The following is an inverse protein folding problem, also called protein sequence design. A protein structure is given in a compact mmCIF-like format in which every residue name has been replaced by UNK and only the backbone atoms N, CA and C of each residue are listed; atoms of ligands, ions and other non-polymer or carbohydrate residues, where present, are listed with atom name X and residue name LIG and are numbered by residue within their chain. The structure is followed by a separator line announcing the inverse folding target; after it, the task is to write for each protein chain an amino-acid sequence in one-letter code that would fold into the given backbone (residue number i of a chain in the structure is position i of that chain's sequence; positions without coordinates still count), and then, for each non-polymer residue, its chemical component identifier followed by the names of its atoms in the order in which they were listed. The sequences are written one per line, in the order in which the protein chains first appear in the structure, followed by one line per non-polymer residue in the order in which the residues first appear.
data_IF_085710580201
#
_entry.id   IF_085710580201
#
_cell.length_a   1.000
_cell.length_b   1.000
_cell.length_c   1.000
_cell.angle_alpha   90.00
_cell.angle_beta   90.00
_cell.angle_gamma   90.00
#
_symmetry.space_group_name_H-M   'P 1'
#
loop_
_entity.id
_entity.type
_entity.pdbx_description
1 polymer ?
#
# COMPACT_ATOMS: atom_id res chain seq x y z
N UNK A 1 19.90 11.65 -1.80
CA UNK A 1 18.76 11.38 -3.10
C UNK A 1 18.17 10.21 -2.93
N UNK A 2 18.49 8.87 -3.02
CA UNK A 2 17.65 7.62 -3.18
C UNK A 2 16.56 7.45 -2.01
N UNK A 3 16.88 7.38 -0.63
CA UNK A 3 16.27 7.46 0.70
C UNK A 3 14.80 8.42 0.14
N UNK A 4 15.14 9.80 -0.07
CA UNK A 4 13.92 10.72 -0.04
C UNK A 4 13.23 10.47 -1.15
N UNK A 5 13.79 10.15 -2.65
CA UNK A 5 12.68 9.92 -3.41
C UNK A 5 11.57 8.30 -3.22
N UNK A 6 12.43 7.64 -2.39
CA UNK A 6 11.77 6.23 -2.03
C UNK A 6 10.52 6.47 -0.85
N UNK A 7 10.88 7.34 0.07
CA UNK A 7 9.78 8.39 1.09
C UNK A 7 8.99 8.29 0.13
N UNK A 8 8.70 9.71 -0.77
CA UNK A 8 8.62 10.35 -1.62
C UNK A 8 7.40 9.51 -1.86
N UNK A 9 7.68 8.27 -3.21
CA UNK A 9 7.13 7.46 -3.80
C UNK A 9 5.87 6.64 -2.82
N UNK A 10 6.61 6.21 -1.91
CA UNK A 10 6.01 5.84 -0.86
C UNK A 10 4.96 6.63 -0.22
N UNK A 11 5.12 7.74 0.65
CA UNK A 11 4.06 8.10 0.94
C UNK A 11 2.62 8.74 -0.53
N UNK A 12 3.45 8.94 -1.24
CA UNK A 12 2.02 9.19 -2.80
C UNK A 12 1.66 8.32 -2.75
N UNK A 13 2.37 6.85 -2.71
CA UNK A 13 1.27 5.87 -3.48
C UNK A 13 0.21 5.09 -2.05
N UNK A 14 0.89 5.78 -0.66
CA UNK A 14 -0.49 5.43 0.35
C UNK A 14 -1.09 6.28 -0.02
N UNK A 15 -1.19 7.92 0.07
CA UNK A 15 -1.90 8.85 -0.22
C UNK A 15 -3.27 8.11 -1.77
N UNK A 16 -2.45 8.00 -2.27
CA UNK A 16 -3.46 7.87 -3.72
C UNK A 16 -4.32 6.32 -2.95
N UNK A 17 -3.83 5.70 -2.61
CA UNK A 17 -4.67 4.36 -2.15
C UNK A 17 -5.81 4.86 -1.33
N UNK A 18 -5.33 6.09 -0.55
CA UNK A 18 -6.52 6.22 0.60
C UNK A 18 -7.81 7.17 0.27
N UNK A 19 -7.21 7.97 -0.79
CA UNK A 19 -7.98 8.93 -1.73
C UNK A 19 -9.23 7.82 -2.76
N UNK A 20 -8.38 6.42 -3.14
CA UNK A 20 -9.40 5.88 -3.63
C UNK A 20 -10.41 4.87 -3.08
N UNK A 21 -10.13 4.72 -1.41
CA UNK A 21 -10.86 4.35 -0.54
C UNK A 21 -12.10 5.17 0.07
N UNK A 22 -11.40 6.72 0.25
CA UNK A 22 -12.38 7.70 0.59
C UNK A 22 -13.33 7.53 -0.14
N UNK A 23 -13.20 7.45 -1.98
CA UNK A 23 -13.94 7.96 -3.11
C UNK A 23 -14.97 6.74 -2.84
N UNK A 24 -14.01 4.92 -2.62
CA UNK A 24 -15.53 4.17 -2.56
C UNK A 24 -16.02 4.23 -1.38
N UNK A 25 -15.66 4.88 -0.12
CA UNK A 25 -17.02 5.22 0.77
C UNK A 25 -18.03 6.03 0.59
N UNK A 26 -17.58 7.06 0.31
CA UNK A 26 -18.38 7.69 -0.65
C UNK A 26 -20.20 7.30 -1.13
N UNK A 27 -19.90 6.25 -1.48
CA UNK A 27 -20.81 5.02 -2.63
C UNK A 27 -21.08 3.91 -1.79
N UNK A 28 -19.97 3.30 -1.38
CA UNK A 28 -20.41 1.77 -0.52
C UNK A 28 -20.45 2.17 0.79
N UNK A 29 -21.29 0.73 1.34
CA UNK A 29 -20.46 1.17 2.97
C UNK A 29 -19.43 0.34 3.52
N UNK A 30 -18.96 0.86 4.42
CA UNK A 30 -17.73 0.17 4.99
C UNK A 30 -17.82 -1.03 5.60
N UNK A 31 -16.13 -1.77 4.82
CA UNK A 31 -16.23 -3.10 4.93
C UNK A 31 -14.91 -3.33 5.12
N UNK A 32 -14.55 -4.29 5.60
CA UNK A 32 -13.44 -5.41 5.82
C UNK A 32 -12.24 -4.34 4.81
N UNK A 33 -12.20 -4.60 3.40
CA UNK A 33 -11.52 -4.11 2.48
C UNK A 33 -10.61 -2.78 2.98
N UNK A 34 -11.88 -2.16 3.30
CA UNK A 34 -11.52 -0.46 3.51
C UNK A 34 -10.57 -0.59 5.37
N UNK A 35 -10.98 -1.38 6.10
CA UNK A 35 -9.80 -1.89 7.36
C UNK A 35 -8.62 -2.17 6.81
N UNK A 36 -8.25 -3.28 5.67
CA UNK A 36 -6.84 -3.64 5.31
C UNK A 36 -6.68 -2.62 4.72
N UNK A 37 -6.62 -1.63 3.70
CA UNK A 37 -6.47 -0.36 3.12
C UNK A 37 -6.03 0.47 3.96
N UNK A 38 -6.73 1.01 4.94
CA UNK A 38 -6.58 1.87 6.36
C UNK A 38 -5.01 1.26 7.09
N UNK A 39 -4.95 0.44 7.22
CA UNK A 39 -4.26 -0.17 8.41
C UNK A 39 -2.72 -0.43 7.44
N UNK A 40 -2.88 -0.97 6.04
CA UNK A 40 -1.91 -1.02 4.71
C UNK A 40 -1.24 0.61 4.99
N UNK A 41 -2.40 1.67 4.69
CA UNK A 41 -1.92 3.19 4.24
C UNK A 41 -0.89 3.41 5.59
N UNK A 42 -1.49 3.23 6.47
CA UNK A 42 -0.85 3.88 8.29
C UNK A 42 0.93 2.93 8.35
N UNK A 43 0.41 2.02 7.92
CA UNK A 43 2.31 0.88 8.12
C UNK A 43 2.98 1.49 6.90
N UNK A 44 2.61 1.91 5.54
CA UNK A 44 3.71 2.39 4.87
C UNK A 44 3.91 4.08 5.19
N UNK A 45 2.65 4.58 5.65
CA UNK A 45 3.38 6.20 6.38
C UNK A 45 4.30 5.95 7.05
N UNK A 46 4.29 4.80 8.24
CA UNK A 46 4.94 4.62 9.20
C UNK A 46 6.62 3.87 8.55
N UNK A 47 6.43 3.86 7.70
CA UNK A 47 8.02 3.60 7.19
C UNK A 47 8.39 4.50 6.72
N UNK A 48 8.08 5.59 6.47
CA UNK A 48 8.64 6.64 5.67
C UNK A 48 9.10 7.31 6.66
N UNK A 49 8.29 7.57 7.93
CA UNK A 49 8.10 8.54 9.04
C UNK A 49 8.95 7.85 10.27
N UNK A 50 8.93 6.65 10.81
CA UNK A 50 9.71 6.29 11.81
C UNK A 50 11.50 5.66 11.62
N UNK A 51 12.04 5.68 12.52
CA UNK A 51 12.90 5.31 13.29
C UNK A 51 12.95 3.55 13.38
N UNK A 52 12.95 2.89 12.51
CA UNK A 52 12.71 1.35 13.75
C UNK A 52 13.85 0.66 12.85
N UNK A 53 14.50 -0.38 13.54
CA UNK A 53 15.03 -1.73 12.83
C UNK A 53 13.79 -2.76 11.88
N UNK A 54 12.56 -2.26 12.34
CA UNK A 54 11.59 -2.96 11.71
C UNK A 54 11.33 -2.59 10.30
N UNK A 55 11.64 -1.87 9.89
CA UNK A 55 11.14 -0.75 8.43
C UNK A 55 10.77 -2.35 7.62
N UNK A 56 11.66 -3.01 6.78
CA UNK A 56 11.32 -4.23 6.08
C UNK A 56 9.99 -4.82 6.03
N UNK A 57 9.69 -4.87 7.43
CA UNK A 57 8.73 -5.84 7.99
C UNK A 57 7.24 -4.91 8.29
N UNK A 58 7.71 -4.36 8.54
CA UNK A 58 6.66 -2.47 8.01
C UNK A 58 5.60 -2.60 7.09
N UNK A 59 7.02 -2.51 6.06
CA UNK A 59 6.80 -2.32 4.60
C UNK A 59 6.40 -3.44 3.67
N UNK A 60 6.70 -4.98 4.33
CA UNK A 60 6.06 -5.94 3.71
C UNK A 60 4.50 -6.13 4.13
N UNK A 61 4.19 -5.79 5.67
CA UNK A 61 2.86 -6.16 6.27
C UNK A 61 2.21 -4.95 5.34
N UNK A 62 2.93 -3.80 5.48
CA UNK A 62 1.62 -3.21 4.85
C UNK A 62 0.92 -3.43 3.99
N UNK A 63 2.30 -3.30 2.65
CA UNK A 63 1.87 -4.02 1.29
C UNK A 63 0.96 -4.91 0.92
N UNK A 64 1.18 -6.33 2.55
CA UNK A 64 0.08 -7.55 2.59
C UNK A 64 -1.13 -6.89 2.51
N UNK A 65 -1.54 -6.32 3.68
CA UNK A 65 -2.67 -5.47 3.58
C UNK A 65 -3.18 -5.10 2.44
N UNK A 66 -2.78 -4.07 1.48
CA UNK A 66 -3.27 -3.62 0.35
C UNK A 66 -3.54 -4.44 -0.43
N UNK A 67 -2.81 -5.85 -0.43
CA UNK A 67 -3.36 -7.11 -1.32
C UNK A 67 -4.81 -7.72 -1.02
N UNK A 68 -4.68 -7.85 0.09
CA UNK A 68 -5.96 -9.14 0.94
C UNK A 68 -6.65 -7.31 0.90
N UNK A 69 -6.76 -6.83 1.28
CA UNK A 69 -7.51 -5.27 0.58
C UNK A 69 -8.18 -5.47 -0.89
N UNK A 70 -7.23 -5.49 -1.89
CA UNK A 70 -7.38 -5.49 -3.24
C UNK A 70 -8.28 -6.61 -3.75
N UNK A 71 -8.39 -7.95 -3.09
CA UNK A 71 -8.68 -9.44 -3.47
C UNK A 71 -10.27 -9.22 -3.00
N UNK A 72 -10.40 -9.30 -1.83
CA UNK A 72 -11.47 -8.56 -0.84
C UNK A 72 -12.44 -7.66 -1.98
N UNK A 73 -12.15 -6.58 -2.32
CA UNK A 73 -12.90 -5.86 -3.14
C UNK A 73 -12.67 -6.54 -4.49
N UNK A 74 -11.93 -7.05 -5.39
CA UNK A 74 -12.09 -7.95 -6.36
C UNK A 74 -13.05 -8.65 -6.41
N UNK A 75 -13.52 -9.72 -5.04
CA UNK A 75 -14.43 -10.42 -4.85
C UNK A 75 -16.12 -10.21 -4.50
N UNK A 76 -16.06 -8.63 -4.49
CA UNK A 76 -17.15 -7.59 -4.41
C UNK A 76 -17.35 -7.01 -5.33
N UNK A 77 -16.44 -6.38 -6.39
CA UNK A 77 -17.23 -5.38 -7.84
C UNK A 77 -16.87 -6.08 -9.09
N UNK A 78 -15.87 -6.84 -8.88
CA UNK A 78 -15.59 -7.45 -10.47
C UNK A 78 -14.46 -6.61 -10.57
N UNK A 79 -13.33 -6.12 -9.84
CA UNK A 79 -12.29 -5.77 -9.74
C UNK A 79 -11.33 -6.49 -10.61
N UNK A 80 -11.16 -5.31 -12.14
CA UNK A 80 -10.37 -6.33 -12.94
C UNK A 80 -8.94 -6.71 -12.62
N UNK A 81 -8.30 -8.00 -12.66
CA UNK A 81 -7.40 -8.78 -13.00
C UNK A 81 -5.75 -7.51 -13.46
N UNK A 82 -6.22 -6.30 -13.92
CA UNK A 82 -5.32 -5.35 -14.46
C UNK A 82 -4.63 -4.57 -13.05
N UNK A 83 -5.68 -4.64 -12.30
CA UNK A 83 -5.29 -3.42 -11.10
C UNK A 83 -4.46 -4.10 -10.07
N UNK A 84 -4.98 -5.62 -10.00
CA UNK A 84 -3.99 -6.46 -9.00
C UNK A 84 -2.76 -6.60 -9.39
N UNK A 85 -2.08 -6.67 -10.86
CA UNK A 85 -1.22 -6.87 -11.79
C UNK A 85 -0.30 -5.22 -11.86
N UNK A 86 -1.17 -4.58 -11.89
CA UNK A 86 -0.41 -3.09 -11.10
C UNK A 86 -0.06 -3.11 -9.81
N UNK A 87 -1.18 -3.53 -8.77
CA UNK A 87 -0.76 -3.38 -7.35
C UNK A 87 0.54 -4.21 -7.26
N UNK A 88 0.70 -5.52 -7.83
CA UNK A 88 2.03 -6.29 -7.40
C UNK A 88 3.08 -5.43 -7.97
N UNK A 89 3.36 -5.12 -9.21
CA UNK A 89 4.63 -4.61 -9.92
C UNK A 89 5.13 -3.62 -8.77
N UNK A 90 4.01 -2.46 -8.72
CA UNK A 90 4.28 -1.52 -7.75
C UNK A 90 4.88 -2.09 -6.59
N UNK A 91 4.44 -3.15 -5.91
CA UNK A 91 5.04 -3.72 -4.32
C UNK A 91 6.00 -4.14 -4.20
N UNK A 92 6.15 -5.19 -5.56
CA UNK A 92 7.47 -5.48 -6.11
C UNK A 92 8.87 -3.96 -6.22
N UNK A 93 8.41 -3.39 -6.95
CA UNK A 93 9.86 -2.07 -7.00
C UNK A 93 9.61 -1.34 -5.65
N UNK A 94 8.57 -1.20 -5.15
CA UNK A 94 9.12 -0.54 -3.58
C UNK A 94 9.73 -1.49 -2.86
N UNK A 95 9.70 -3.04 -2.53
CA UNK A 95 10.96 -3.50 -1.77
C UNK A 95 12.01 -3.21 -1.96
N UNK A 96 11.87 -3.85 -3.65
CA UNK A 96 13.92 -3.69 -4.07
C UNK A 96 14.44 -2.44 -4.07
N UNK A 97 13.29 -0.93 -4.16
CA UNK A 97 13.87 0.12 -4.07
C UNK A 97 14.35 0.00 -2.60
N UNK A 98 13.37 -0.28 -1.67
CA UNK A 98 13.88 -0.59 -0.35
C UNK A 98 15.29 -1.54 -0.01
N UNK A 99 15.63 -2.48 -0.53
CA UNK A 99 16.47 -3.77 -0.45
C UNK A 99 17.96 -3.13 -1.05
N UNK A 100 17.22 -1.96 -2.04
CA UNK A 100 18.60 -1.22 -2.63
C UNK A 100 19.09 -0.39 -2.06
N UNK A 101 18.32 0.68 -1.20
CA UNK A 101 18.67 1.76 -0.33
C UNK A 101 19.32 0.91 1.08
N UNK A 102 19.27 -0.02 1.70
CA UNK A 102 19.74 -0.66 2.78
C UNK A 102 20.88 -1.29 2.67
N UNK A 103 21.37 -1.95 1.46
CA UNK A 103 22.16 -2.61 0.51
C UNK A 103 23.52 -1.19 0.41
#
# INVERSE_FOLDING_TARGET
MKKILFKALLSIYAILTLLAVISDLSVNPFNLAHLFFFIGCAMLVGVAFLKTSHLLVLLIAGLACMHIAAIITGLMNDFHLSHHIVRAAVSLTLVLMFLRIKS
#
